data_IF_236452897094
#
_entry.id   IF_236452897094
#
_cell.length_a   1.000
_cell.length_b   1.000
_cell.length_c   1.000
_cell.angle_alpha   90.00
_cell.angle_beta   90.00
_cell.angle_gamma   90.00
#
_symmetry.space_group_name_H-M   'P 1'
#
loop_
_entity.id
_entity.type
_entity.pdbx_description
1 polymer ?
#
# COMPACT_ATOMS: atom_id res chain seq x y z
N UNK A 1 -1.45 -21.13 47.04
CA UNK A 1 -1.94 -21.70 45.79
C UNK A 1 -0.26 -21.58 45.02
N UNK A 2 0.10 -22.80 45.17
CA UNK A 2 1.37 -23.08 44.51
C UNK A 2 1.28 -22.73 42.76
N UNK A 3 2.41 -21.86 42.46
CA UNK A 3 1.97 -21.71 40.66
C UNK A 3 3.22 -22.95 40.06
N UNK A 4 2.35 -23.76 39.87
CA UNK A 4 3.16 -24.83 38.83
C UNK A 4 3.79 -24.14 37.60
N UNK A 5 4.97 -23.50 37.79
CA UNK A 5 6.28 -23.58 36.61
C UNK A 5 6.97 -24.63 36.56
N UNK A 6 5.64 -24.93 35.20
CA UNK A 6 6.46 -26.25 34.38
C UNK A 6 7.75 -25.71 33.64
N UNK A 7 8.58 -26.42 33.85
CA UNK A 7 9.80 -26.19 32.93
C UNK A 7 9.63 -26.47 31.40
N UNK A 8 9.30 -25.68 30.60
CA UNK A 8 9.18 -25.65 28.82
C UNK A 8 10.61 -25.66 28.27
N UNK A 9 10.59 -26.62 27.20
CA UNK A 9 11.45 -26.76 26.11
C UNK A 9 11.22 -26.76 24.68
N UNK A 10 11.74 -25.55 24.26
CA UNK A 10 11.06 -24.91 23.01
C UNK A 10 12.36 -26.03 21.75
N UNK A 11 12.34 -26.52 20.72
CA UNK A 11 12.98 -27.10 19.70
C UNK A 11 12.80 -26.37 18.46
N UNK A 12 13.84 -25.38 18.10
CA UNK A 12 13.81 -25.09 16.82
C UNK A 12 14.29 -25.59 16.09
N UNK A 13 13.99 -26.20 14.51
CA UNK A 13 14.13 -27.12 13.62
C UNK A 13 15.11 -25.99 12.29
N UNK A 14 15.48 -26.22 11.83
CA UNK A 14 16.20 -25.76 10.67
C UNK A 14 14.90 -25.13 9.64
N UNK A 15 13.79 -26.22 9.68
CA UNK A 15 12.36 -25.94 8.62
C UNK A 15 12.21 -24.83 9.64
N UNK A 16 11.43 -24.43 11.02
CA UNK A 16 10.93 -23.61 11.58
C UNK A 16 11.53 -22.59 11.10
N UNK A 17 12.95 -22.03 11.20
CA UNK A 17 13.54 -20.81 10.78
C UNK A 17 13.52 -20.93 8.85
N UNK A 18 13.38 -21.49 7.88
CA UNK A 18 12.46 -21.64 6.75
C UNK A 18 11.79 -20.84 6.70
N UNK A 19 10.84 -21.46 7.24
CA UNK A 19 8.74 -20.74 7.63
C UNK A 19 9.08 -20.08 7.93
N UNK A 20 9.84 -19.13 8.93
CA UNK A 20 9.84 -18.15 9.45
C UNK A 20 10.32 -16.85 8.11
N UNK A 21 11.75 -17.10 7.90
CA UNK A 21 11.94 -16.17 6.72
C UNK A 21 11.28 -16.50 5.58
N UNK A 22 10.47 -17.50 5.10
CA UNK A 22 9.60 -17.53 3.82
C UNK A 22 8.20 -16.57 4.62
N UNK A 23 7.95 -16.73 5.72
CA UNK A 23 6.12 -15.43 5.98
C UNK A 23 6.79 -14.33 6.10
N UNK A 24 8.29 -13.72 6.61
CA UNK A 24 8.55 -12.66 6.64
C UNK A 24 8.86 -12.01 5.55
N UNK A 25 9.31 -12.86 4.30
CA UNK A 25 9.53 -12.09 2.83
C UNK A 25 8.50 -11.87 2.26
N UNK A 26 7.21 -12.60 2.60
CA UNK A 26 6.10 -12.54 1.72
C UNK A 26 5.20 -11.43 2.50
N UNK A 27 4.89 -11.79 3.81
CA UNK A 27 4.67 -10.15 4.60
C UNK A 27 5.10 -8.88 4.16
N UNK A 28 6.41 -9.31 4.38
CA UNK A 28 7.24 -7.81 3.71
C UNK A 28 6.96 -7.76 1.97
N UNK A 29 6.73 -8.66 1.36
CA UNK A 29 6.40 -8.13 -0.61
C UNK A 29 5.06 -8.03 -0.25
N UNK A 30 4.05 -8.21 0.84
CA UNK A 30 2.81 -7.25 1.02
C UNK A 30 2.83 -6.01 1.22
N UNK A 31 3.65 -5.90 2.33
CA UNK A 31 3.70 -4.59 2.78
C UNK A 31 4.32 -3.55 2.14
N UNK A 32 5.08 -4.14 1.22
CA UNK A 32 5.70 -3.09 0.43
C UNK A 32 5.29 -2.68 -0.88
N UNK A 33 4.24 -3.74 -1.01
CA UNK A 33 3.39 -3.50 -2.09
C UNK A 33 2.06 -2.71 -2.04
N UNK A 34 1.68 -3.16 -0.72
CA UNK A 34 0.43 -1.99 0.17
C UNK A 34 0.86 -0.67 -0.09
N UNK A 35 2.09 -0.74 0.52
CA UNK A 35 2.51 0.60 0.94
C UNK A 35 2.76 1.68 -0.53
N UNK A 36 3.24 0.87 -1.61
CA UNK A 36 3.48 1.70 -2.90
C UNK A 36 2.17 1.80 -3.50
N UNK A 37 1.06 0.48 -3.24
CA UNK A 37 -0.30 1.14 -3.99
C UNK A 37 -0.83 2.49 -3.25
N UNK A 38 -0.91 2.70 -2.00
CA UNK A 38 -1.38 3.66 -0.96
C UNK A 38 -0.58 5.03 -1.29
N UNK A 39 1.34 4.93 -1.38
CA UNK A 39 2.15 6.19 -1.74
C UNK A 39 2.08 6.27 -3.20
N UNK A 40 2.03 5.29 -4.02
CA UNK A 40 2.49 5.97 -5.56
C UNK A 40 0.72 6.66 -5.57
N UNK A 41 0.84 8.52 -5.43
CA UNK A 41 -0.32 9.28 -5.88
C UNK A 41 -0.68 8.83 -7.37
N UNK A 42 -0.57 7.64 -8.11
CA UNK A 42 -1.15 7.02 -9.20
C UNK A 42 -2.77 7.67 -9.27
N UNK A 43 -3.55 7.58 -7.95
CA UNK A 43 -4.98 7.97 -7.73
C UNK A 43 -5.14 9.31 -8.11
N UNK A 44 -4.53 10.55 -7.20
CA UNK A 44 -4.31 11.77 -7.10
C UNK A 44 -3.83 12.03 -8.46
N UNK A 45 -2.71 11.61 -9.66
CA UNK A 45 -2.12 11.90 -10.23
C UNK A 45 -2.98 11.50 -11.77
N UNK A 46 -4.03 10.68 -11.79
CA UNK A 46 -4.89 10.60 -12.74
C UNK A 46 -5.99 11.31 -12.24
N UNK A 47 -6.58 11.28 -11.12
CA UNK A 47 -7.80 12.10 -11.15
C UNK A 47 -7.53 13.47 -11.29
N UNK A 48 -6.03 14.04 -10.74
CA UNK A 48 -5.59 15.83 -10.82
C UNK A 48 -5.24 15.67 -12.71
N UNK A 49 -4.91 14.45 -13.21
CA UNK A 49 -4.37 14.67 -15.15
C UNK A 49 -6.15 15.09 -15.68
N UNK A 50 -7.13 13.89 -15.10
CA UNK A 50 -8.52 14.37 -15.68
C UNK A 50 -9.35 15.36 -15.35
N UNK A 51 -9.02 15.72 -13.94
CA UNK A 51 -9.34 17.14 -13.44
C UNK A 51 -9.00 18.15 -14.19
N UNK A 52 -7.83 18.30 -14.21
CA UNK A 52 -7.29 19.87 -15.54
C UNK A 52 -7.43 19.60 -16.62
N UNK A 53 -7.60 18.57 -17.22
CA UNK A 53 -7.88 18.19 -18.66
C UNK A 53 -9.25 18.78 -18.90
N UNK A 54 -10.27 18.15 -18.45
CA UNK A 54 -11.67 18.68 -18.41
C UNK A 54 -11.80 20.14 -17.82
N UNK A 55 -11.29 20.34 -17.34
CA UNK A 55 -10.95 21.82 -17.02
C UNK A 55 -10.63 22.95 -17.37
N UNK A 56 -9.45 22.62 -18.75
CA UNK A 56 -8.92 23.40 -19.56
C UNK A 56 -10.12 23.60 -20.69
N UNK A 57 -10.81 22.31 -21.14
CA UNK A 57 -11.59 22.32 -21.80
C UNK A 57 -12.81 23.19 -21.81
N UNK A 58 -13.07 23.19 -20.59
CA UNK A 58 -14.56 24.30 -19.91
C UNK A 58 -14.28 25.83 -20.13
N UNK A 59 -13.03 25.81 -19.21
CA UNK A 59 -12.62 27.15 -19.54
C UNK A 59 -12.40 28.21 -21.28
N UNK A 60 -12.00 26.84 -22.18
CA UNK A 60 -11.94 27.42 -23.09
C UNK A 60 -12.85 27.62 -23.88
N UNK A 61 -13.83 26.78 -23.46
CA UNK A 61 -15.58 27.19 -23.94
C UNK A 61 -16.01 28.42 -23.35
N UNK A 62 -15.79 28.44 -21.95
CA UNK A 62 -16.37 29.77 -21.41
C UNK A 62 -15.72 31.08 -21.98
N UNK A 63 -14.54 30.99 -22.50
CA UNK A 63 -13.69 31.82 -23.15
C UNK A 63 -14.42 32.46 -24.60
N UNK A 64 -15.02 31.41 -25.15
CA UNK A 64 -15.18 31.69 -26.36
C UNK A 64 -16.49 31.95 -26.21
N UNK A 65 -17.22 31.50 -25.65
CA UNK A 65 -18.30 32.42 -25.07
C UNK A 65 -18.82 33.67 -24.83
N UNK A 66 -17.74 34.01 -23.55
CA UNK A 66 -17.60 35.43 -23.41
C UNK A 66 -17.27 36.33 -24.37
N UNK A 67 -16.27 35.66 -25.22
CA UNK A 67 -15.96 36.82 -26.45
C UNK A 67 -16.71 36.88 -27.51
N UNK A 68 -17.82 36.29 -27.98
CA UNK A 68 -19.00 36.65 -28.55
C UNK A 68 -19.83 37.33 -27.86
#
# INVERSE_FOLDING_TARGET
>A
MLRNHEFRVYIITKGDILRFVAIEIVLGTMTYSIAMKLFHNVILASAGGWAGTEGFKRLIMLKNLLAK
#
